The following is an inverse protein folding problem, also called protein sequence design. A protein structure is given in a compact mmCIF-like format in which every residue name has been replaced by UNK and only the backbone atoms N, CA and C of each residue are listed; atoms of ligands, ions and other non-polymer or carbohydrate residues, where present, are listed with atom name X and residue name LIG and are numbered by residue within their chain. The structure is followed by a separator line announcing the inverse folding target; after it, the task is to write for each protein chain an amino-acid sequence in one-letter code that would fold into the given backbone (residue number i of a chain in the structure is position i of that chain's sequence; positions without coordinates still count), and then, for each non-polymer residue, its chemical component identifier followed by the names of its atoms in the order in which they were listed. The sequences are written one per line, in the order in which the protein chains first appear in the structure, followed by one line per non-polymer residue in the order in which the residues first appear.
data_IF_763285206064
#
_entry.id   IF_763285206064
#
_cell.length_a   1.000
_cell.length_b   1.000
_cell.length_c   1.000
_cell.angle_alpha   90.00
_cell.angle_beta   90.00
_cell.angle_gamma   90.00
#
_symmetry.space_group_name_H-M   'P 1'
#
loop_
_entity.id
_entity.type
_entity.pdbx_description
1 polymer ?
#
# COMPACT_ATOMS: atom_id res chain seq x y z
N UNK A 1 -13.62 -11.01 -16.54
CA UNK A 1 -12.91 -9.91 -16.60
C UNK A 1 -12.86 -9.21 -15.48
N UNK A 2 -11.87 -8.73 -14.66
CA UNK A 2 -12.41 -7.60 -13.18
C UNK A 2 -12.12 -6.07 -14.40
N UNK A 3 -12.86 -5.37 -13.66
CA UNK A 3 -11.93 -3.40 -14.23
C UNK A 3 -10.76 -3.67 -13.60
N UNK A 4 -10.58 -2.87 -14.54
CA UNK A 4 -9.25 -2.33 -13.85
C UNK A 4 -9.22 -0.49 -13.84
N UNK A 5 -8.74 -0.18 -12.48
CA UNK A 5 -8.75 0.74 -11.37
C UNK A 5 -8.07 1.59 -11.44
N UNK A 6 -7.11 1.48 -12.61
CA UNK A 6 -5.68 2.33 -13.46
C UNK A 6 -6.75 4.18 -13.49
N UNK A 7 -7.72 3.71 -14.19
CA UNK A 7 -8.39 5.23 -14.07
C UNK A 7 -8.12 5.99 -12.19
N UNK A 8 -7.44 5.77 -11.62
CA UNK A 8 -7.54 6.39 -9.91
C UNK A 8 -6.27 6.74 -9.66
N UNK A 9 -5.53 6.23 -10.70
CA UNK A 9 -4.25 6.76 -10.87
C UNK A 9 -4.08 8.25 -10.45
N UNK A 10 -2.75 9.06 -9.52
CA UNK A 10 -2.70 10.40 -9.55
C UNK A 10 -1.91 11.18 -10.46
N UNK A 11 -2.61 12.22 -11.56
CA UNK A 11 -2.36 12.76 -12.72
C UNK A 11 -1.54 13.85 -12.22
N UNK A 12 -2.20 14.18 -10.88
CA UNK A 12 -1.70 15.51 -10.40
C UNK A 12 -2.46 16.09 -8.88
N UNK A 13 -2.22 17.07 -8.78
CA UNK A 13 -2.67 17.28 -6.79
C UNK A 13 -3.64 17.61 -6.52
N UNK A 14 -4.86 18.31 -7.52
CA UNK A 14 -6.09 19.01 -7.42
C UNK A 14 -6.83 18.24 -6.71
N UNK A 15 -7.12 16.66 -6.90
CA UNK A 15 -7.79 15.80 -6.10
C UNK A 15 -7.72 15.68 -4.52
N UNK A 16 -6.48 16.70 -3.97
CA UNK A 16 -6.27 16.87 -2.44
C UNK A 16 -7.48 17.96 -2.08
N UNK A 17 -7.73 18.87 -2.74
CA UNK A 17 -8.28 20.26 -3.10
C UNK A 17 -9.97 19.62 -2.96
N UNK A 18 -10.02 19.00 -3.73
CA UNK A 18 -11.54 18.28 -4.20
C UNK A 18 -12.06 17.72 -2.67
N UNK A 19 -11.13 16.56 -2.23
CA UNK A 19 -11.30 16.01 -1.40
C UNK A 19 -11.38 16.67 0.13
N UNK A 20 -10.31 17.11 0.28
CA UNK A 20 -10.51 17.88 1.68
C UNK A 20 -11.81 19.12 1.26
N UNK A 21 -12.05 19.70 0.39
CA UNK A 21 -13.54 20.14 0.35
C UNK A 21 -14.96 19.56 0.82
N UNK A 22 -14.36 18.00 0.33
CA UNK A 22 -16.19 17.68 0.19
C UNK A 22 -15.72 16.87 1.77
N UNK A 23 -14.66 15.77 1.82
CA UNK A 23 -15.15 15.25 3.58
C UNK A 23 -14.55 16.37 5.00
N UNK A 24 -13.80 17.20 4.46
CA UNK A 24 -13.48 17.83 5.32
C UNK A 24 -11.72 17.29 6.28
N UNK A 25 -11.45 18.66 6.50
CA UNK A 25 -9.92 18.17 6.50
C UNK A 25 -9.57 16.84 8.02
N UNK A 26 -10.87 16.60 8.97
CA UNK A 26 -10.42 15.80 9.64
C UNK A 26 -10.42 14.24 8.90
N UNK A 27 -11.29 14.14 8.62
CA UNK A 27 -11.91 12.76 7.88
C UNK A 27 -10.64 12.51 7.17
N UNK A 28 -10.75 13.71 5.95
CA UNK A 28 -9.34 12.98 5.29
C UNK A 28 -8.09 12.61 5.96
N UNK A 29 -7.60 13.46 6.78
CA UNK A 29 -6.27 12.60 7.64
C UNK A 29 -6.94 11.22 8.62
N UNK A 30 -7.70 11.07 8.84
CA UNK A 30 -7.66 9.73 9.55
C UNK A 30 -8.08 8.66 8.53
N UNK A 31 -8.90 9.27 7.36
CA UNK A 31 -8.73 8.07 6.00
C UNK A 31 -7.12 8.06 5.95
N UNK A 32 -6.51 8.88 5.28
CA UNK A 32 -4.92 8.86 5.17
C UNK A 32 -4.14 7.86 6.54
N UNK A 33 -4.39 8.38 7.73
CA UNK A 33 -3.76 7.37 8.58
C UNK A 33 -4.19 5.79 8.70
N UNK A 34 -5.25 5.84 8.33
CA UNK A 34 -5.49 4.35 8.04
C UNK A 34 -5.05 3.40 6.96
N UNK A 35 -5.30 4.44 5.83
CA UNK A 35 -4.55 3.49 4.62
C UNK A 35 -2.89 3.16 5.04
N UNK A 36 -2.21 4.05 5.73
CA UNK A 36 -0.82 4.26 5.71
C UNK A 36 -0.81 2.68 6.90
N UNK A 37 -1.73 2.73 7.78
CA UNK A 37 -1.40 2.05 9.37
C UNK A 37 -1.70 0.62 8.51
N UNK A 38 -2.44 0.40 7.35
CA UNK A 38 -2.48 -0.97 6.51
C UNK A 38 -1.63 -1.31 6.08
N UNK A 39 -0.94 -0.31 4.94
CA UNK A 39 0.58 -1.18 4.30
C UNK A 39 1.58 -0.79 5.15
N UNK A 40 1.77 -0.45 6.25
CA UNK A 40 2.89 -0.84 6.81
C UNK A 40 2.64 -2.25 7.71
N UNK A 41 1.66 -2.45 8.19
CA UNK A 41 0.77 -3.76 8.61
C UNK A 41 1.27 -5.12 7.74
N UNK A 42 1.16 -4.78 6.11
CA UNK A 42 1.20 -5.53 4.96
C UNK A 42 2.71 -6.37 5.74
N UNK A 43 2.55 -7.96 5.76
CA UNK A 43 3.38 -8.59 5.76
C UNK A 43 4.63 -8.03 4.17
N UNK A 44 5.63 -9.11 4.39
CA UNK A 44 6.66 -8.94 3.30
C UNK A 44 5.72 -10.07 2.13
N UNK A 45 5.95 -10.10 0.91
CA UNK A 45 5.10 -10.67 -0.31
C UNK A 45 3.77 -11.02 -0.39
N UNK A 46 3.50 -10.15 0.64
CA UNK A 46 1.76 -9.93 0.79
C UNK A 46 1.22 -8.57 -0.18
N UNK A 47 -0.25 -9.09 -0.22
CA UNK A 47 -0.67 -7.81 -1.18
C UNK A 47 -2.39 -7.32 -0.45
N UNK A 48 -2.61 -6.46 -0.28
CA UNK A 48 -3.75 -5.92 -0.07
C UNK A 48 -4.97 -6.34 -1.57
N UNK A 49 -5.87 -6.74 -1.64
CA UNK A 49 -7.02 -6.65 -2.37
C UNK A 49 -7.71 -5.37 -2.80
N UNK A 50 -7.63 -4.98 -3.10
CA UNK A 50 -8.68 -3.08 -3.09
C UNK A 50 -9.95 -3.54 -3.65
N UNK A 51 -10.34 -4.26 -4.46
CA UNK A 51 -11.75 -4.65 -4.59
C UNK A 51 -12.34 -5.36 -2.97
N UNK A 52 -11.96 -5.11 -2.22
CA UNK A 52 -12.36 -5.34 -0.79
C UNK A 52 -12.48 -4.28 -0.42
N UNK A 53 -12.06 -2.94 -0.55
CA UNK A 53 -12.58 -1.72 0.07
C UNK A 53 -13.61 -1.25 -0.94
N UNK A 54 -14.61 -0.97 -0.15
CA UNK A 54 -15.83 -0.42 -0.73
C UNK A 54 -15.76 0.82 -2.06
N UNK A 55 -16.81 0.55 -3.06
CA UNK A 55 -15.96 0.93 -4.55
C UNK A 55 -16.14 2.53 -4.29
N UNK A 56 -16.65 3.70 -3.63
CA UNK A 56 -16.93 5.13 -3.06
C UNK A 56 -15.30 4.98 -2.48
N UNK A 57 -14.69 4.32 -2.05
CA UNK A 57 -13.55 4.41 -1.17
C UNK A 57 -12.20 4.21 -1.61
N UNK A 58 -12.47 3.35 -2.96
CA UNK A 58 -11.18 3.16 -3.96
C UNK A 58 -10.93 3.68 -4.47
N UNK A 59 -10.69 4.93 -5.23
CA UNK A 59 -10.85 5.65 -5.69
C UNK A 59 -9.78 6.49 -4.74
N UNK A 60 -9.99 6.90 -3.50
CA UNK A 60 -9.25 7.72 -2.70
C UNK A 60 -8.37 7.23 -2.05
N UNK A 61 -8.30 5.87 -1.55
CA UNK A 61 -7.29 4.79 -1.37
C UNK A 61 -6.23 4.71 -2.18
N UNK A 62 -6.62 4.67 -3.47
CA UNK A 62 -5.43 4.35 -4.31
C UNK A 62 -4.81 5.51 -5.12
N UNK A 63 -5.41 6.60 -4.21
CA UNK A 63 -4.97 8.18 -4.50
C UNK A 63 -3.23 7.83 -3.18
N UNK A 64 -4.48 7.41 -2.01
CA UNK A 64 -3.10 7.69 -0.80
C UNK A 64 -2.38 6.35 -0.92
N UNK A 65 -2.29 5.63 -1.71
CA UNK A 65 -1.07 4.38 -1.64
C UNK A 65 -0.19 5.14 -2.73
N UNK A 66 -0.84 5.27 -3.94
CA UNK A 66 0.12 5.94 -4.82
C UNK A 66 0.99 7.26 -4.10
N UNK A 67 0.77 7.91 -3.18
CA UNK A 67 1.44 8.96 -2.16
C UNK A 67 2.53 7.81 -1.32
N UNK A 68 1.94 6.92 -0.87
CA UNK A 68 2.76 6.36 0.30
C UNK A 68 3.63 5.32 -0.79
N UNK A 69 3.59 4.98 -1.89
CA UNK A 69 4.66 4.24 -2.62
C UNK A 69 5.91 5.30 -3.28
N UNK A 70 5.49 6.55 -3.18
CA UNK A 70 6.07 7.49 -3.80
C UNK A 70 7.25 7.47 -2.81
N UNK A 71 7.06 7.37 -1.58
CA UNK A 71 8.10 7.91 -0.45
C UNK A 71 8.86 6.09 0.19
N UNK A 72 7.85 5.00 -0.56
CA UNK A 72 7.81 3.37 0.22
C UNK A 72 8.13 2.63 -0.97
N UNK A 73 9.54 2.61 -2.04
CA UNK A 73 9.96 1.94 -3.20
C UNK A 73 9.43 -0.03 -2.63
N UNK A 74 9.74 -0.44 -1.90
CA UNK A 74 8.98 -1.53 -1.43
C UNK A 74 7.83 -1.92 -2.08
N UNK A 75 6.99 -0.90 -1.80
CA UNK A 75 5.45 -1.32 -2.42
C UNK A 75 5.49 -0.55 -3.82
N UNK A 76 4.37 -1.81 -4.31
CA UNK A 76 3.94 -1.08 -5.65
C UNK A 76 2.62 -1.46 -6.13
N UNK A 77 1.91 -1.61 -7.00
CA UNK A 77 0.50 -2.31 -7.63
C UNK A 77 0.70 -2.94 -9.08
N UNK A 78 -0.09 -4.15 -8.93
CA UNK A 78 -0.03 -4.85 -10.52
C UNK A 78 -0.53 -3.85 -11.62
N UNK A 79 -0.99 -4.70 -12.84
CA UNK A 79 -0.67 -3.65 -13.40
C UNK A 79 -2.76 -3.32 -13.68
N UNK A 80 -3.29 -3.95 -13.10
CA UNK A 80 -4.78 -3.36 -13.09
C UNK A 80 -5.28 -2.78 -11.95
N UNK A 81 -4.03 -2.13 -10.95
CA UNK A 81 -4.12 -1.59 -9.80
C UNK A 81 -5.48 -1.64 -8.75
N UNK A 82 -5.42 -2.94 -8.94
CA UNK A 82 -6.10 -3.98 -7.94
C UNK A 82 -5.87 -4.33 -6.75
N UNK A 83 -4.75 -4.73 -6.97
CA UNK A 83 -3.70 -5.04 -5.92
C UNK A 83 -2.56 -4.29 -5.35
N UNK A 84 -1.92 -4.10 -4.08
CA UNK A 84 -1.08 -3.43 -3.78
C UNK A 84 -0.25 -4.26 -2.79
N UNK A 85 0.94 -4.78 -3.52
CA UNK A 85 1.90 -5.37 -2.97
C UNK A 85 2.92 -4.75 -2.14
N UNK A 86 4.02 -5.76 -0.94
CA UNK A 86 5.09 -5.66 -0.89
C UNK A 86 5.73 -6.19 -1.02
N UNK A 87 7.37 -5.76 -1.83
CA UNK A 87 8.35 -6.50 -2.33
C UNK A 87 8.88 -6.67 -0.73
N UNK A 88 10.14 -7.56 -0.68
CA UNK A 88 11.05 -8.23 -0.07
C UNK A 88 12.24 -7.31 -0.30
N UNK A 89 12.48 -6.54 0.65
CA UNK A 89 14.18 -6.28 -0.06
C UNK A 89 15.28 -7.33 0.09
N UNK A 90 16.48 -6.90 -1.08
CA UNK A 90 17.91 -7.96 -0.20
C UNK A 90 18.13 -7.95 0.74
N UNK A 91 17.87 -6.97 1.24
CA UNK A 91 19.04 -6.38 2.68
C UNK A 91 18.17 -7.54 3.67
N UNK A 92 16.95 -7.48 3.91
CA UNK A 92 15.63 -7.85 4.32
C UNK A 92 15.69 -9.32 4.16
N UNK A 93 15.63 -9.91 3.28
CA UNK A 93 16.10 -11.40 2.61
C UNK A 93 17.60 -11.93 3.14
N UNK A 94 18.45 -11.12 3.27
CA UNK A 94 19.95 -11.69 3.72
C UNK A 94 19.77 -11.50 5.13
N UNK A 95 19.74 -10.06 6.00
CA UNK A 95 19.33 -10.69 7.54
C UNK A 95 17.91 -11.48 8.07
N UNK A 96 17.06 -12.59 7.63
CA UNK A 96 16.76 -13.00 7.85
C UNK A 96 17.08 -14.71 7.55
N UNK A 97 17.30 -14.44 6.51
CA UNK A 97 19.04 -15.94 6.09
C UNK A 97 20.14 -15.93 7.46
N UNK A 98 20.32 -14.94 7.66
CA UNK A 98 21.21 -15.23 8.59
C UNK A 98 20.92 -15.46 10.01
N UNK A 99 19.71 -14.97 10.37
CA UNK A 99 19.00 -15.39 11.41
C UNK A 99 18.25 -16.49 11.23
N UNK A 100 18.08 -17.27 10.65
CA UNK A 100 17.47 -18.43 10.71
C UNK A 100 18.80 -19.66 10.95
N UNK A 101 20.13 -19.48 10.04
CA UNK A 101 21.13 -19.71 10.14
C UNK A 101 21.25 -20.07 11.63
N UNK A 102 21.39 -18.88 12.33
CA UNK A 102 21.77 -18.98 13.83
C UNK A 102 21.38 -19.27 14.43
N UNK A 103 19.56 -19.73 14.56
CA UNK A 103 18.63 -20.39 15.41
C UNK A 103 19.31 -22.19 14.75
N UNK A 104 19.95 -22.35 13.50
CA UNK A 104 19.90 -23.84 13.28
C UNK A 104 20.58 -23.93 14.11
N UNK A 105 22.22 -23.89 14.55
CA UNK A 105 23.01 -23.73 14.90
C UNK A 105 23.21 -24.08 16.97
N UNK A 106 22.27 -23.10 17.15
CA UNK A 106 21.94 -23.24 18.50
C UNK A 106 20.96 -24.57 18.90
N UNK A 107 20.38 -25.33 17.59
CA UNK A 107 20.15 -26.80 18.12
C UNK A 107 20.68 -27.95 18.05
N UNK A 108 22.20 -27.50 17.85
CA UNK A 108 22.87 -29.13 17.40
C UNK A 108 23.61 -28.60 18.82
#
# INVERSE_FOLDING_TARGET
MGESLEKYKIVGCGWIDEYLSRLGTEEFCKFEARVYSALEKLGINKFYDITDVQPENQELFIKFCCLYIYRHPEYEFNEDFTQIWRKESYEQWEMETRRRMLRARKRR
#
